data_IF_612579444578
#
_entry.id   IF_612579444578
#
_cell.length_a   1.000
_cell.length_b   1.000
_cell.length_c   1.000
_cell.angle_alpha   90.00
_cell.angle_beta   90.00
_cell.angle_gamma   90.00
#
_symmetry.space_group_name_H-M   'P 1'
#
loop_
_entity.id
_entity.type
_entity.pdbx_description
1 polymer ?
#
# COMPACT_ATOMS: atom_id res chain seq x y z
N UNK A 1 -5.42 30.57 19.09
CA UNK A 1 -4.80 30.72 17.56
C UNK A 1 -3.53 29.58 17.51
N UNK A 2 -3.13 29.36 18.05
CA UNK A 2 -1.61 28.27 18.07
C UNK A 2 -2.39 26.67 17.59
N UNK A 3 -3.49 26.49 17.97
CA UNK A 3 -3.90 24.93 17.70
C UNK A 3 -4.38 24.43 16.40
N UNK A 4 -4.49 25.92 15.27
CA UNK A 4 -4.98 25.85 13.77
C UNK A 4 -3.27 25.78 12.95
N UNK A 5 -2.40 26.16 13.78
CA UNK A 5 -0.97 26.21 12.75
C UNK A 5 -0.29 24.88 12.89
N UNK A 6 -0.67 24.30 13.51
CA UNK A 6 -0.20 23.01 13.83
C UNK A 6 -0.85 21.69 13.09
N UNK A 7 -2.06 21.99 12.56
CA UNK A 7 -2.75 20.81 11.45
C UNK A 7 -2.59 21.13 9.71
N UNK A 8 -1.67 22.09 9.16
CA UNK A 8 -1.09 22.06 8.36
C UNK A 8 -0.07 21.06 7.94
N UNK A 9 -0.26 20.43 8.01
CA UNK A 9 0.55 19.32 7.39
C UNK A 9 1.07 19.54 5.48
N UNK A 10 2.05 20.25 5.42
CA UNK A 10 3.16 20.24 4.36
C UNK A 10 2.97 19.19 3.34
N UNK A 11 2.10 18.90 3.21
CA UNK A 11 2.11 17.29 2.01
C UNK A 11 2.51 17.48 0.83
N UNK A 12 3.59 18.01 0.86
CA UNK A 12 4.50 17.96 -0.48
C UNK A 12 3.86 16.99 -1.83
N UNK A 13 3.20 17.33 -2.51
CA UNK A 13 2.09 16.59 -3.60
C UNK A 13 3.77 16.62 -4.76
N UNK A 14 4.18 15.63 -4.85
CA UNK A 14 5.28 14.71 -5.60
C UNK A 14 4.48 14.76 -7.13
N UNK A 15 5.19 15.55 -7.97
CA UNK A 15 4.92 16.00 -9.19
C UNK A 15 5.24 14.98 -9.87
N UNK A 16 4.44 14.36 -10.73
CA UNK A 16 4.38 12.36 -12.05
C UNK A 16 5.39 13.37 -12.67
N UNK A 17 6.75 12.77 -12.84
CA UNK A 17 7.85 12.58 -13.95
C UNK A 17 6.55 12.34 -15.32
N UNK A 18 7.54 13.34 -16.42
CA UNK A 18 6.82 13.43 -17.67
C UNK A 18 7.42 12.36 -18.10
N UNK A 19 6.74 12.04 -19.53
CA UNK A 19 6.93 11.26 -20.29
C UNK A 19 7.72 11.26 -21.33
N UNK A 20 8.02 10.47 -22.50
CA UNK A 20 9.30 10.92 -23.27
C UNK A 20 8.33 10.06 -24.76
N UNK A 21 8.54 10.43 -25.86
CA UNK A 21 7.65 9.77 -26.54
C UNK A 21 8.88 9.72 -27.71
N UNK A 22 8.43 9.04 -28.66
CA UNK A 22 9.33 9.31 -30.17
C UNK A 22 8.31 10.08 -31.14
N UNK A 23 8.95 10.19 -32.26
CA UNK A 23 8.70 11.63 -33.17
C UNK A 23 7.18 11.48 -33.73
N UNK A 24 6.38 10.29 -33.78
CA UNK A 24 5.33 9.49 -33.81
C UNK A 24 4.10 9.75 -33.22
N UNK A 25 4.93 10.48 -31.96
CA UNK A 25 3.85 10.49 -30.81
C UNK A 25 3.52 9.33 -29.55
N UNK A 26 4.75 8.39 -30.05
CA UNK A 26 4.18 7.10 -29.32
C UNK A 26 5.61 7.28 -27.77
N UNK A 27 4.62 7.11 -26.81
CA UNK A 27 5.26 6.51 -25.79
C UNK A 27 6.21 5.90 -25.62
N UNK A 28 7.82 6.36 -25.27
CA UNK A 28 8.83 5.13 -25.22
C UNK A 28 9.20 5.02 -23.05
N UNK A 29 8.79 6.24 -22.69
CA UNK A 29 8.40 5.69 -21.56
C UNK A 29 7.65 6.68 -20.59
N UNK A 30 6.45 5.76 -19.65
CA UNK A 30 5.72 7.03 -18.80
C UNK A 30 5.74 6.32 -17.54
N UNK A 31 4.79 6.93 -16.71
CA UNK A 31 4.86 7.15 -15.47
C UNK A 31 3.60 6.62 -14.78
N UNK A 32 3.00 5.53 -14.17
CA UNK A 32 2.13 5.14 -13.89
C UNK A 32 1.85 5.76 -12.30
N UNK A 33 0.60 5.83 -11.52
CA UNK A 33 0.24 5.69 -10.51
C UNK A 33 0.56 4.46 -9.70
N UNK A 34 0.76 4.12 -8.66
CA UNK A 34 0.74 3.42 -7.93
C UNK A 34 0.44 3.19 -6.75
N UNK A 35 0.30 2.16 -5.87
CA UNK A 35 -0.29 2.51 -4.27
C UNK A 35 0.87 1.38 -3.91
N UNK A 36 1.37 1.91 -2.35
CA UNK A 36 1.82 0.80 -1.19
C UNK A 36 0.70 1.25 -0.21
N UNK A 37 0.21 -0.17 0.24
CA UNK A 37 -0.62 -0.51 1.22
C UNK A 37 0.05 -0.79 2.36
N UNK A 38 -0.24 -0.29 3.14
CA UNK A 38 0.62 -0.64 4.65
C UNK A 38 -0.73 -0.58 6.15
N UNK A 39 -0.38 -1.18 6.42
CA UNK A 39 -1.24 -1.01 8.46
C UNK A 39 -0.30 -0.33 9.54
N UNK A 40 -0.91 -0.53 10.17
CA UNK A 40 -0.69 -0.34 11.46
C UNK A 40 -1.13 -1.15 12.50
N UNK A 41 -0.93 -2.54 12.61
CA UNK A 41 -1.20 -2.92 13.69
C UNK A 41 -1.25 -3.03 15.01
N UNK A 42 -0.41 -1.91 15.70
CA UNK A 42 -0.64 -1.41 17.37
C UNK A 42 -1.58 -0.31 17.34
N UNK A 43 -2.40 -0.27 16.06
CA UNK A 43 -3.78 0.52 15.98
C UNK A 43 -4.92 -0.15 15.46
N UNK A 44 -4.60 -1.37 15.32
CA UNK A 44 -5.51 -2.16 14.69
C UNK A 44 -6.05 -3.47 15.61
N UNK A 45 -7.15 -2.79 17.05
CA UNK A 45 -7.03 -3.47 18.11
C UNK A 45 -8.26 -4.61 17.81
N UNK A 46 -9.15 -5.08 16.60
CA UNK A 46 -9.60 -5.96 16.80
C UNK A 46 -8.36 -7.01 16.32
N UNK A 47 -7.20 -7.22 16.23
CA UNK A 47 -6.36 -8.01 15.97
C UNK A 47 -5.72 -8.52 17.18
N UNK A 48 -5.85 -7.97 18.36
CA UNK A 48 -5.45 -8.15 19.72
C UNK A 48 -6.63 -8.64 20.84
N UNK A 49 -6.05 -9.04 22.03
CA UNK A 49 -6.57 -8.70 22.93
C UNK A 49 -5.74 -8.03 23.79
N UNK A 50 -6.05 -6.81 25.14
CA UNK A 50 -5.24 -5.92 25.46
C UNK A 50 -5.52 -6.22 27.43
N UNK A 51 -4.51 -6.41 27.90
CA UNK A 51 -4.18 -6.39 29.21
C UNK A 51 -3.34 -5.71 29.96
N UNK A 52 -4.20 -4.95 30.97
CA UNK A 52 -3.39 -4.05 31.77
C UNK A 52 -3.06 -5.00 33.37
N UNK A 53 -1.33 -5.32 33.14
CA UNK A 53 -0.79 -5.52 34.22
C UNK A 53 -0.64 -4.67 35.61
N UNK A 54 -0.32 -5.56 36.84
CA UNK A 54 -0.37 -4.14 38.01
C UNK A 54 0.75 -3.49 37.82
N UNK A 55 1.93 -2.95 37.06
CA UNK A 55 2.80 -2.45 36.94
C UNK A 55 2.54 -1.44 35.61
N UNK A 56 0.97 -0.92 35.55
CA UNK A 56 1.00 -0.37 34.11
C UNK A 56 1.02 -0.34 33.11
N UNK A 57 1.74 -2.10 32.66
CA UNK A 57 2.05 -1.99 31.51
C UNK A 57 0.79 -2.68 30.90
N UNK A 58 0.48 -3.01 29.38
CA UNK A 58 -0.42 -3.25 28.73
C UNK A 58 0.46 -5.00 27.54
N UNK A 59 0.17 -5.77 28.31
CA UNK A 59 0.44 -7.05 27.31
C UNK A 59 -0.93 -7.02 26.53
N UNK A 60 -0.17 -7.42 25.11
CA UNK A 60 -1.39 -7.18 23.49
C UNK A 60 -1.07 -8.82 23.30
N UNK A 61 -2.39 -9.42 23.17
CA UNK A 61 -1.96 -10.83 22.76
C UNK A 61 -2.74 -11.10 21.50
N UNK A 62 -1.86 -11.59 20.49
CA UNK A 62 -2.62 -11.85 18.90
C UNK A 62 -3.81 -12.77 19.24
N UNK A 63 -4.67 -12.18 18.67
CA UNK A 63 -6.25 -13.41 18.30
C UNK A 63 -5.99 -14.02 16.37
N UNK A 64 -5.58 -15.17 16.53
CA UNK A 64 -4.85 -16.01 15.53
C UNK A 64 -6.15 -15.74 14.57
N UNK A 65 -7.41 -16.21 14.90
CA UNK A 65 -8.47 -16.40 14.15
C UNK A 65 -8.66 -15.09 13.11
N UNK A 66 -8.83 -14.15 13.73
CA UNK A 66 -8.71 -12.37 13.18
C UNK A 66 -7.99 -12.22 12.69
N UNK A 67 -6.62 -12.18 12.90
CA UNK A 67 -5.68 -12.21 12.28
C UNK A 67 -5.48 -12.94 10.65
N UNK A 68 -5.98 -13.95 10.97
CA UNK A 68 -6.09 -15.19 9.51
C UNK A 68 -7.46 -15.01 8.72
N UNK A 69 -8.27 -14.07 8.81
CA UNK A 69 -9.64 -13.84 8.74
C UNK A 69 -8.92 -12.30 7.71
N UNK A 70 -8.75 -11.25 8.21
CA UNK A 70 -8.15 -10.29 7.72
C UNK A 70 -7.33 -10.64 6.48
N UNK A 71 -6.30 -11.20 6.84
CA UNK A 71 -4.79 -11.47 6.40
C UNK A 71 -6.04 -12.07 4.84
N UNK A 72 -6.41 -13.19 5.14
CA UNK A 72 -7.14 -14.02 3.07
C UNK A 72 -8.45 -13.33 2.71
N UNK A 73 -8.83 -11.91 3.58
CA UNK A 73 -9.62 -11.01 2.71
C UNK A 73 -8.83 -9.83 1.80
N UNK A 74 -7.51 -9.69 2.67
CA UNK A 74 -6.66 -8.76 2.06
C UNK A 74 -5.92 -9.18 1.00
N UNK A 75 -5.24 -10.66 1.43
CA UNK A 75 -4.71 -11.20 0.44
C UNK A 75 -5.33 -11.22 -0.86
N UNK A 76 -6.65 -11.91 -0.76
CA UNK A 76 -7.82 -12.22 -2.12
C UNK A 76 -7.58 -10.73 -2.93
N UNK A 77 -8.06 -9.55 -2.32
CA UNK A 77 -8.19 -8.24 -2.94
C UNK A 77 -6.14 -8.01 -3.63
N UNK A 78 -5.40 -8.24 -3.18
CA UNK A 78 -4.58 -7.80 -3.75
C UNK A 78 -3.51 -8.74 -4.89
N UNK A 79 -4.49 -10.09 -4.93
CA UNK A 79 -4.51 -10.28 -6.04
C UNK A 79 -5.17 -10.97 -7.42
N UNK A 80 -6.34 -10.30 -6.71
CA UNK A 80 -7.67 -10.36 -8.05
C UNK A 80 -7.20 -9.05 -9.23
N UNK A 81 -6.25 -8.63 -8.66
CA UNK A 81 -5.85 -7.47 -9.84
C UNK A 81 -7.17 -6.82 -9.92
N UNK A 82 -7.76 -6.54 -10.17
CA UNK A 82 -9.37 -5.43 -10.16
C UNK A 82 -9.75 -4.86 -8.45
N UNK A 83 -9.46 -6.11 -7.44
CA UNK A 83 -10.00 -5.94 -6.27
C UNK A 83 -10.95 -6.53 -6.34
N UNK A 84 -12.27 -7.45 -7.45
CA UNK A 84 -13.46 -7.60 -7.13
C UNK A 84 -13.36 -9.10 -7.52
N UNK A 85 -13.11 -9.52 -8.72
CA UNK A 85 -12.58 -11.03 -9.06
C UNK A 85 -11.78 -12.00 -7.68
N UNK A 86 -12.23 -11.71 -6.58
CA UNK A 86 -11.60 -12.57 -5.40
C UNK A 86 -11.66 -14.06 -5.57
N UNK A 87 -13.07 -14.78 -6.59
CA UNK A 87 -13.68 -15.87 -6.39
C UNK A 87 -12.41 -16.46 -7.57
N UNK A 88 -11.52 -15.85 -8.65
CA UNK A 88 -10.76 -16.21 -9.48
C UNK A 88 -9.35 -16.25 -9.07
N UNK A 89 -8.95 -16.14 -7.88
CA UNK A 89 -8.07 -16.14 -6.70
C UNK A 89 -7.45 -17.59 -6.38
N UNK A 90 -6.17 -18.23 -7.24
CA UNK A 90 -6.37 -19.65 -6.58
C UNK A 90 -5.23 -19.76 -5.49
N UNK A 91 -6.20 -20.12 -4.25
CA UNK A 91 -5.45 -20.22 -3.11
C UNK A 91 -4.92 -21.18 -2.63
N UNK A 92 -5.01 -21.97 -3.36
CA UNK A 92 -3.64 -23.09 -3.51
C UNK A 92 -2.43 -22.77 -3.90
N UNK A 93 -2.43 -21.94 -5.10
CA UNK A 93 -1.04 -21.23 -5.66
C UNK A 93 0.03 -20.71 -4.80
N UNK A 94 1.28 -21.37 -4.98
CA UNK A 94 2.48 -20.51 -4.35
C UNK A 94 2.32 -19.10 -3.53
N UNK A 95 1.78 -18.26 -4.73
CA UNK A 95 1.87 -16.87 -4.90
C UNK A 95 0.76 -16.68 -3.98
N UNK A 96 -0.48 -17.12 -3.79
CA UNK A 96 -1.29 -16.96 -2.77
C UNK A 96 -0.21 -16.85 -1.26
N UNK A 97 0.06 -18.37 -1.47
CA UNK A 97 0.08 -18.74 -0.05
C UNK A 97 1.67 -17.67 0.16
N UNK A 98 2.32 -17.24 -0.24
CA UNK A 98 3.67 -16.17 -0.11
C UNK A 98 3.28 -15.29 0.20
N UNK A 99 1.83 -14.41 -0.78
CA UNK A 99 1.51 -13.03 -0.16
C UNK A 99 0.59 -13.35 1.60
N UNK A 100 -0.16 -13.96 1.40
CA UNK A 100 -1.04 -14.29 2.91
C UNK A 100 -0.28 -14.73 4.24
N UNK A 101 1.30 -15.02 3.75
CA UNK A 101 2.19 -15.32 4.97
C UNK A 101 2.88 -13.81 5.14
N UNK A 102 3.39 -13.10 3.85
CA UNK A 102 3.71 -11.44 4.19
C UNK A 102 2.16 -11.25 4.86
N UNK A 103 1.16 -11.05 4.90
CA UNK A 103 0.36 -10.29 5.21
C UNK A 103 0.18 -10.45 6.72
N UNK A 104 -0.11 -11.72 6.78
CA UNK A 104 -0.14 -12.55 8.49
C UNK A 104 1.04 -11.56 9.30
N UNK A 105 2.24 -12.35 8.56
CA UNK A 105 2.92 -11.68 9.41
C UNK A 105 3.38 -10.44 9.70
N UNK A 106 3.11 -9.43 8.88
CA UNK A 106 2.73 -8.12 8.81
C UNK A 106 1.84 -7.49 10.12
N UNK A 107 1.17 -8.27 9.87
CA UNK A 107 -0.34 -7.62 10.81
C UNK A 107 0.23 -8.43 12.20
N UNK A 108 0.53 -9.50 12.34
CA UNK A 108 1.34 -10.21 13.71
C UNK A 108 1.96 -9.31 14.59
N UNK A 109 2.70 -8.01 13.82
CA UNK A 109 3.47 -7.26 14.73
C UNK A 109 2.89 -6.20 15.63
N UNK A 110 2.14 -7.24 16.24
CA UNK A 110 1.23 -6.23 17.66
C UNK A 110 1.90 -4.75 17.89
N UNK A 111 3.36 -4.47 17.59
CA UNK A 111 4.05 -3.31 18.07
C UNK A 111 4.52 -2.30 17.41
N UNK A 112 3.92 -2.66 15.80
CA UNK A 112 4.53 -1.57 14.56
C UNK A 112 3.11 -0.81 14.41
N UNK A 113 3.69 0.49 14.41
CA UNK A 113 2.60 1.60 13.92
C UNK A 113 2.85 1.49 11.80
N UNK A 114 3.68 0.80 11.56
CA UNK A 114 4.27 1.04 10.17
C UNK A 114 4.23 -0.33 9.89
N UNK A 115 3.43 -1.39 8.88
CA UNK A 115 4.02 -2.64 8.24
C UNK A 115 3.72 -2.49 6.66
N UNK A 116 4.25 -2.63 5.41
CA UNK A 116 4.12 -2.90 4.30
C UNK A 116 3.32 -4.00 4.18
N UNK A 117 2.46 -4.17 3.43
CA UNK A 117 1.68 -5.23 3.08
C UNK A 117 2.00 -4.84 1.46
N UNK A 118 1.80 -5.14 0.50
CA UNK A 118 2.12 -4.80 -0.69
C UNK A 118 2.49 -3.75 -1.29
N UNK A 119 3.74 -3.52 -2.29
CA UNK A 119 3.47 -2.34 -3.43
C UNK A 119 3.11 -2.55 -4.62
N UNK A 120 3.52 -1.51 -5.45
CA UNK A 120 3.29 -1.23 -6.50
C UNK A 120 1.43 -2.34 -7.34
N UNK A 121 0.64 -1.38 -5.73
CA UNK A 121 -0.45 -1.78 -6.23
C UNK A 121 -1.44 -0.61 -6.84
N UNK A 122 -2.40 -1.27 -7.97
CA UNK A 122 -2.80 -0.55 -9.11
C UNK A 122 -4.34 0.18 -8.19
N UNK A 123 -4.76 1.54 -8.79
CA UNK A 123 -6.13 2.07 -8.14
C UNK A 123 -7.46 1.31 -7.54
N UNK A 124 -7.32 0.20 -8.85
CA UNK A 124 -8.60 -0.80 -8.36
C UNK A 124 -8.84 -1.26 -7.27
N UNK A 125 -7.73 -2.00 -6.98
CA UNK A 125 -7.51 -3.06 -6.14
C UNK A 125 -7.01 -1.91 -4.36
N UNK A 126 -6.64 -1.02 -4.77
CA UNK A 126 -6.63 0.27 -3.41
C UNK A 126 -8.12 0.63 -3.01
N UNK A 127 -8.85 0.98 -3.98
CA UNK A 127 -9.88 1.02 -3.56
C UNK A 127 -10.80 0.21 -3.17
N UNK A 128 -10.73 -0.89 -3.33
CA UNK A 128 -11.24 -2.23 -3.21
C UNK A 128 -11.10 -2.54 -1.67
N UNK A 129 -9.34 -2.85 -1.33
CA UNK A 129 -9.45 -2.95 0.17
C UNK A 129 -9.96 -1.31 1.01
N UNK A 130 -9.48 -0.31 0.37
CA UNK A 130 -10.44 0.75 1.65
C UNK A 130 -11.93 0.36 1.61
N UNK A 131 -12.33 0.17 0.79
CA UNK A 131 -13.90 -0.24 0.92
C UNK A 131 -14.28 -1.52 1.84
N UNK A 132 -13.26 -2.15 1.76
CA UNK A 132 -13.49 -3.32 2.75
C UNK A 132 -13.26 -3.12 4.15
N UNK A 133 -11.68 -2.53 4.26
CA UNK A 133 -11.76 -1.53 6.21
C UNK A 133 -12.72 -0.91 6.20
N UNK A 134 -13.26 0.04 5.51
CA UNK A 134 -14.99 0.28 6.18
C UNK A 134 -15.61 -0.30 5.96
N UNK A 135 -16.19 -0.98 5.62
CA UNK A 135 -17.07 -2.00 5.68
C UNK A 135 -16.74 -2.98 6.77
N UNK A 136 -15.63 -3.17 7.28
CA UNK A 136 -15.43 -3.98 8.11
C UNK A 136 -15.25 -3.22 9.65
N UNK A 137 -14.39 -2.57 9.52
CA UNK A 137 -15.15 -1.14 10.83
C UNK A 137 -16.34 -1.00 10.87
N UNK A 138 -17.26 -0.63 10.04
CA UNK A 138 -18.33 -0.03 10.37
C UNK A 138 -19.08 -1.52 11.30
N UNK A 139 -19.19 -2.35 11.01
CA UNK A 139 -19.62 -3.77 11.31
C UNK A 139 -19.35 -4.01 12.65
N UNK A 140 -17.38 -4.17 12.79
CA UNK A 140 -17.35 -4.23 14.18
C UNK A 140 -17.37 -3.50 15.41
N UNK A 141 -17.52 -2.16 14.79
CA UNK A 141 -17.86 -0.78 16.03
C UNK A 141 -19.40 -1.17 16.62
N UNK A 142 -20.12 -2.03 15.91
CA UNK A 142 -21.63 -2.00 16.19
C UNK A 142 -21.57 -3.07 17.31
N UNK A 143 -20.66 -4.30 17.78
CA UNK A 143 -20.98 -5.24 18.28
C UNK A 143 -21.59 -4.92 19.51
N UNK A 144 -22.45 -5.02 20.28
CA UNK A 144 -22.94 -4.44 21.53
C UNK A 144 -22.30 -5.66 22.76
N UNK A 145 -21.41 -6.51 21.82
CA UNK A 145 -20.72 -6.91 22.74
C UNK A 145 -18.91 -6.69 23.30
N UNK A 146 -18.90 -5.99 24.63
CA UNK A 146 -18.03 -5.32 24.57
C UNK A 146 -16.54 -5.75 24.56
N UNK A 147 -16.20 -7.08 24.62
CA UNK A 147 -15.37 -8.10 24.28
C UNK A 147 -14.70 -7.80 22.61
N UNK A 148 -15.18 -7.40 21.60
CA UNK A 148 -14.72 -7.31 20.24
C UNK A 148 -14.75 -5.74 19.65
N UNK A 149 -14.70 -4.42 20.01
CA UNK A 149 -14.57 -3.30 20.09
C UNK A 149 -13.39 -2.81 19.32
N UNK A 150 -13.28 -3.51 18.14
CA UNK A 150 -12.49 -3.36 17.19
C UNK A 150 -12.41 -2.72 16.03
N UNK A 151 -11.28 -2.52 15.66
CA UNK A 151 -10.69 -1.38 14.03
C UNK A 151 -9.71 -2.45 13.49
N UNK A 152 -9.12 -2.68 12.24
CA UNK A 152 -8.36 -2.72 11.65
C UNK A 152 -8.00 -1.14 10.74
N UNK A 153 -6.65 -0.90 11.11
CA UNK A 153 -5.99 0.37 10.53
C UNK A 153 -4.45 0.02 9.35
N UNK A 154 -5.80 -0.11 8.00
CA UNK A 154 -4.98 -0.43 6.45
C UNK A 154 -5.02 0.90 6.20
N UNK A 155 -3.75 1.52 4.85
CA UNK A 155 -4.24 2.74 4.95
C UNK A 155 -3.29 2.33 3.24
N UNK A 156 -3.36 3.46 2.41
CA UNK A 156 -2.38 3.84 1.26
C UNK A 156 -1.79 4.88 1.24
N UNK A 157 -0.37 4.52 0.65
CA UNK A 157 0.69 5.69 0.31
C UNK A 157 0.42 5.65 -1.41
N UNK A 158 0.39 7.07 -2.03
CA UNK A 158 0.79 7.12 -3.60
C UNK A 158 2.20 7.46 -3.45
N UNK A 159 2.65 6.26 -4.74
CA UNK A 159 3.70 5.91 -5.38
C UNK A 159 3.62 6.05 -6.76
N UNK A 160 4.91 6.26 -7.54
CA UNK A 160 4.76 6.16 -8.89
C UNK A 160 6.07 4.92 -9.15
N UNK A 161 5.69 4.45 -10.70
CA UNK A 161 6.23 3.22 -11.03
C UNK A 161 6.62 4.12 -12.58
N UNK A 162 7.98 3.96 -13.09
CA UNK A 162 8.51 4.21 -14.58
C UNK A 162 8.12 3.09 -15.21
N UNK A 163 7.39 3.10 -16.25
CA UNK A 163 7.07 1.96 -17.30
C UNK A 163 7.84 2.00 -18.55
N UNK A 164 8.89 1.39 -19.46
CA UNK A 164 9.40 1.16 -20.31
C UNK A 164 8.53 0.05 -21.59
N UNK A 165 7.47 0.51 -22.15
CA UNK A 165 6.64 -0.45 -22.38
C UNK A 165 7.42 -1.12 -23.78
N UNK A 166 8.53 -0.70 -24.25
CA UNK A 166 9.37 -1.37 -25.53
C UNK A 166 10.67 -2.40 -25.03
N UNK A 167 10.69 -2.20 -23.26
CA UNK A 167 11.42 -2.86 -22.73
C UNK A 167 12.96 -2.78 -23.15
N UNK A 168 13.86 -3.49 -24.06
CA UNK A 168 15.04 -3.33 -23.89
C UNK A 168 15.67 -2.26 -25.18
N UNK A 169 14.31 -1.91 -26.37
CA UNK A 169 14.16 -1.60 -26.96
C UNK A 169 14.57 0.01 -27.03
N UNK A 170 15.63 0.75 -27.26
CA UNK A 170 16.30 2.03 -27.28
C UNK A 170 16.67 2.32 -25.68
N UNK A 171 16.86 1.45 -24.55
CA UNK A 171 17.30 1.33 -23.37
C UNK A 171 18.61 2.23 -23.68
N UNK A 172 19.98 1.91 -24.41
CA UNK A 172 20.86 2.91 -24.23
C UNK A 172 20.57 4.11 -24.24
N UNK A 173 19.79 4.62 -24.73
CA UNK A 173 19.33 5.91 -25.23
C UNK A 173 18.62 6.35 -24.40
N UNK A 174 17.11 5.80 -24.12
CA UNK A 174 16.35 5.94 -22.61
C UNK A 174 17.06 6.10 -21.50
N UNK A 175 18.29 5.41 -21.38
CA UNK A 175 18.14 5.00 -19.99
C UNK A 175 17.34 4.52 -19.00
N UNK A 176 17.71 4.75 -17.66
CA UNK A 176 16.45 4.39 -16.84
C UNK A 176 16.29 5.40 -15.67
N UNK A 177 15.34 5.38 -14.46
CA UNK A 177 15.35 5.88 -13.16
C UNK A 177 15.81 4.77 -11.89
N UNK A 178 16.30 5.09 -11.51
CA UNK A 178 16.45 4.45 -9.56
C UNK A 178 14.90 3.87 -8.92
N UNK A 179 14.61 4.24 -7.73
CA UNK A 179 13.78 3.77 -6.79
C UNK A 179 12.93 4.86 -6.45
N UNK A 180 13.68 6.00 -6.51
CA UNK A 180 13.15 7.25 -6.31
C UNK A 180 12.71 8.18 -7.38
N UNK A 181 12.54 7.48 -8.72
CA UNK A 181 11.99 8.15 -10.10
C UNK A 181 13.56 9.53 -10.27
N UNK A 182 14.14 9.29 -10.09
CA UNK A 182 15.83 10.03 -10.51
C UNK A 182 16.31 9.45 -11.56
N UNK A 183 16.44 9.99 -12.33
CA UNK A 183 17.27 9.81 -14.02
C UNK A 183 18.41 9.22 -13.43
N UNK A 184 19.12 8.10 -13.90
CA UNK A 184 20.70 7.72 -13.54
C UNK A 184 21.15 7.28 -14.87
N UNK A 185 20.77 7.23 -15.67
CA UNK A 185 21.08 7.26 -17.23
C UNK A 185 20.45 7.57 -18.28
N UNK A 186 21.17 7.73 -19.79
CA UNK A 186 20.89 8.32 -20.60
C UNK A 186 19.60 9.58 -20.65
N UNK A 187 18.92 9.73 -22.07
CA UNK A 187 17.67 10.49 -21.50
C UNK A 187 16.73 11.03 -20.47
N UNK A 188 16.79 9.74 -19.46
CA UNK A 188 15.89 10.69 -18.08
C UNK A 188 16.88 10.93 -17.31
N UNK A 189 18.14 10.80 -17.38
CA UNK A 189 19.32 11.51 -16.33
C UNK A 189 19.34 13.17 -17.41
N UNK A 190 19.75 13.18 -18.38
CA UNK A 190 19.89 14.38 -19.65
C UNK A 190 19.15 15.33 -19.71
N UNK A 191 17.58 14.59 -19.10
CA UNK A 191 16.39 15.72 -19.08
C UNK A 191 15.75 15.44 -17.47
N UNK A 192 16.73 15.65 -16.72
CA UNK A 192 16.49 15.30 -15.33
C UNK A 192 15.47 16.49 -14.98
N UNK A 193 15.96 17.81 -14.98
CA UNK A 193 15.47 18.80 -14.63
C UNK A 193 13.73 18.91 -15.35
N UNK A 194 14.26 18.80 -16.42
CA UNK A 194 12.28 18.84 -17.13
C UNK A 194 11.38 17.47 -17.29
N UNK A 195 11.69 16.56 -17.20
CA UNK A 195 11.08 15.07 -16.55
C UNK A 195 10.49 15.26 -14.91
N UNK A 196 11.82 15.57 -13.93
CA UNK A 196 11.02 15.59 -12.58
C UNK A 196 9.44 16.06 -12.01
N UNK A 197 9.46 16.87 -13.18
CA UNK A 197 8.19 18.60 -12.32
C UNK A 197 9.15 19.12 -11.16
N UNK A 198 7.83 20.03 -11.02
CA UNK A 198 8.05 20.43 -9.57
C UNK A 198 7.28 20.24 -8.55
N UNK A 199 7.43 19.72 -7.64
CA UNK A 199 6.33 19.57 -6.26
C UNK A 199 5.63 20.69 -5.98
#
# INVERSE_FOLDING_TARGET
PYAAQQQLLDTTIKATRGEIYDASGIALASTSVVWTIWADPSYSSILYTSKTNDDDTVTKTLDPAMCAEVSRELTLRLLSGDGESMDSVDTSSAEYQQQYQTVYDALSRLDSAYVTLATKVNNAVKLSIEKYVTSFNKTHKKATDTSRKGRISVSSEKSFQRNYPYGAFAAAVLGFTDADGVGTYGLEKSYQSTLAGVD
#
